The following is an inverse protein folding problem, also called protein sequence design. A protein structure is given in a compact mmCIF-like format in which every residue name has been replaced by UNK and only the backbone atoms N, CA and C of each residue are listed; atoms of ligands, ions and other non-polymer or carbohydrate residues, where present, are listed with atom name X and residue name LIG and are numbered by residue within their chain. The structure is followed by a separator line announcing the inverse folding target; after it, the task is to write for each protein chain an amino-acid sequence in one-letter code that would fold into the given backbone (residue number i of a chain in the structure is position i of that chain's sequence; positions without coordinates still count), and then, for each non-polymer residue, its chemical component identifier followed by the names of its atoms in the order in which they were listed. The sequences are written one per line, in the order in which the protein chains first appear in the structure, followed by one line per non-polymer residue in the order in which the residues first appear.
data_IF_073663428649
#
_entry.id   IF_073663428649
#
_cell.length_a   1.000
_cell.length_b   1.000
_cell.length_c   1.000
_cell.angle_alpha   90.00
_cell.angle_beta   90.00
_cell.angle_gamma   90.00
#
_symmetry.space_group_name_H-M   'P 1'
#
loop_
_entity.id
_entity.type
_entity.pdbx_description
1 polymer ?
#
# COMPACT_ATOMS: atom_id res chain seq x y z
N UNK A 1 31.53 -6.80 11.46
CA UNK A 1 31.36 -7.66 10.43
C UNK A 1 29.92 -7.04 9.47
N UNK A 2 30.38 -7.29 8.27
CA UNK A 2 29.23 -6.92 6.95
C UNK A 2 27.93 -7.69 7.38
N UNK A 3 26.80 -6.76 8.20
CA UNK A 3 25.62 -7.86 8.09
C UNK A 3 25.04 -7.93 6.91
N UNK A 4 25.08 -9.32 6.09
CA UNK A 4 24.13 -9.64 4.98
C UNK A 4 23.04 -9.37 5.02
N UNK A 5 22.76 -9.16 3.89
CA UNK A 5 21.74 -8.55 3.08
C UNK A 5 20.91 -9.92 2.70
N UNK A 6 19.57 -9.51 3.25
CA UNK A 6 18.51 -10.75 2.61
C UNK A 6 17.49 -10.59 1.94
N UNK A 7 16.75 -11.32 1.44
CA UNK A 7 15.37 -10.91 0.89
C UNK A 7 13.98 -11.69 2.06
N UNK A 8 13.78 -10.63 2.55
CA UNK A 8 12.08 -10.98 3.22
C UNK A 8 11.01 -11.58 2.43
N UNK A 9 10.54 -12.51 3.11
CA UNK A 9 9.34 -13.14 2.62
C UNK A 9 8.34 -13.18 3.73
N UNK A 10 7.27 -12.72 2.99
CA UNK A 10 5.76 -12.89 3.70
C UNK A 10 6.10 -14.08 4.22
N UNK A 11 5.62 -14.37 5.55
CA UNK A 11 4.59 -15.48 6.44
C UNK A 11 3.45 -15.63 5.82
N UNK A 12 3.41 -17.28 5.57
CA UNK A 12 1.71 -17.72 4.83
C UNK A 12 0.64 -16.79 5.88
N UNK A 13 0.65 -16.35 7.13
CA UNK A 13 -0.06 -16.04 7.96
C UNK A 13 -0.26 -14.38 6.93
N UNK A 14 0.57 -13.50 6.54
CA UNK A 14 0.89 -12.64 5.85
C UNK A 14 0.07 -12.70 4.54
N UNK A 15 0.68 -13.59 4.24
CA UNK A 15 -0.18 -13.81 2.46
C UNK A 15 -1.74 -14.31 2.60
N UNK A 16 -1.97 -15.03 3.85
CA UNK A 16 -3.46 -15.44 4.10
C UNK A 16 -4.39 -14.44 4.08
N UNK A 17 -3.61 -13.56 5.07
CA UNK A 17 -4.25 -11.90 5.38
C UNK A 17 -4.34 -11.33 4.00
N UNK A 18 -3.62 -10.90 3.50
CA UNK A 18 -3.95 -9.88 2.08
C UNK A 18 -3.92 -10.56 1.16
N UNK A 19 -4.65 -11.74 0.95
CA UNK A 19 -5.25 -12.90 0.10
C UNK A 19 -7.41 -12.28 0.44
N UNK A 20 -7.50 -12.08 2.10
CA UNK A 20 -8.36 -12.18 2.49
C UNK A 20 -8.85 -10.53 2.39
N UNK A 21 -8.02 -9.47 2.26
CA UNK A 21 -8.23 -8.56 2.21
C UNK A 21 -7.60 -7.18 1.07
N UNK A 22 -7.38 -8.29 0.25
CA UNK A 22 -6.52 -7.44 -1.11
C UNK A 22 -7.88 -6.59 -1.59
N UNK A 23 -8.91 -6.66 -2.05
CA UNK A 23 -10.22 -5.47 -2.23
C UNK A 23 -10.90 -5.23 -0.98
N UNK A 24 -10.81 -3.92 -1.05
CA UNK A 24 -11.98 -3.04 -0.20
C UNK A 24 -13.18 -3.87 -0.39
N UNK A 25 -14.15 -3.32 0.43
CA UNK A 25 -16.28 -4.21 0.50
C UNK A 25 -16.06 -4.24 -0.88
N UNK A 26 -16.27 -2.85 -1.39
CA UNK A 26 -17.03 -2.35 -3.10
C UNK A 26 -16.06 -2.15 -4.11
N UNK A 27 -16.14 -2.52 -4.81
CA UNK A 27 -15.47 -2.37 -6.54
C UNK A 27 -15.95 -0.66 -6.78
N UNK A 28 -14.51 -0.17 -7.31
CA UNK A 28 -14.84 1.01 -7.55
C UNK A 28 -14.13 0.96 -9.03
N UNK A 29 -15.03 1.43 -9.97
CA UNK A 29 -14.88 1.84 -11.40
C UNK A 29 -15.02 3.35 -12.23
N UNK A 30 -13.44 3.92 -12.14
CA UNK A 30 -13.09 5.14 -13.05
C UNK A 30 -13.68 4.81 -14.36
N UNK A 31 -14.78 6.00 -14.66
CA UNK A 31 -15.59 6.00 -15.81
C UNK A 31 -15.18 8.02 -16.76
N UNK A 32 -15.21 7.90 -17.72
CA UNK A 32 -15.26 9.41 -18.44
C UNK A 32 -16.85 9.53 -18.50
N UNK A 33 -17.40 8.86 -19.06
CA UNK A 33 -18.40 8.89 -19.23
C UNK A 33 -19.84 7.89 -18.28
N UNK A 34 -21.28 8.24 -18.25
CA UNK A 34 -21.61 7.21 -17.37
C UNK A 34 -22.42 6.06 -18.43
N UNK A 35 -22.56 4.97 -18.30
CA UNK A 35 -23.79 4.06 -19.05
C UNK A 35 -25.18 4.72 -19.16
N UNK A 36 -25.59 4.36 -20.30
CA UNK A 36 -26.55 4.88 -20.62
C UNK A 36 -28.02 3.92 -19.82
N UNK A 37 -27.70 2.76 -19.41
CA UNK A 37 -28.56 1.75 -19.27
C UNK A 37 -27.52 1.32 -17.52
N UNK A 38 -27.47 2.65 -16.91
CA UNK A 38 -27.02 3.03 -15.27
C UNK A 38 -28.08 1.94 -13.98
N UNK A 39 -27.98 1.46 -13.38
CA UNK A 39 -28.93 0.70 -12.53
C UNK A 39 -28.58 1.39 -11.08
N UNK A 40 -29.34 2.55 -10.47
CA UNK A 40 -29.04 3.14 -9.37
C UNK A 40 -29.39 2.17 -7.92
N UNK A 41 -30.04 0.99 -8.27
CA UNK A 41 -30.28 0.17 -7.32
C UNK A 41 -29.27 -0.51 -6.99
N UNK A 42 -28.39 -1.03 -7.93
CA UNK A 42 -27.16 -1.30 -7.97
C UNK A 42 -25.79 -0.71 -7.50
N UNK A 43 -25.60 0.73 -8.11
CA UNK A 43 -24.68 1.23 -7.99
C UNK A 43 -25.10 2.77 -7.44
N UNK A 44 -23.80 3.59 -6.98
CA UNK A 44 -23.82 4.66 -6.86
C UNK A 44 -22.57 5.67 -7.71
N UNK A 45 -23.24 6.04 -8.49
CA UNK A 45 -22.37 7.25 -9.85
C UNK A 45 -22.23 8.47 -8.69
N UNK A 46 -20.63 8.50 -8.46
CA UNK A 46 -20.31 9.64 -7.88
C UNK A 46 -19.30 10.41 -8.71
N UNK A 47 -19.17 11.99 -8.97
CA UNK A 47 -18.40 13.10 -9.37
C UNK A 47 -16.80 12.53 -8.70
N UNK A 48 -16.26 12.90 -9.70
CA UNK A 48 -14.42 12.16 -9.06
C UNK A 48 -13.92 12.75 -8.08
N UNK A 49 -14.51 14.45 -8.21
CA UNK A 49 -13.97 15.50 -7.64
C UNK A 49 -14.88 15.27 -6.37
N UNK A 50 -15.87 14.62 -6.05
CA UNK A 50 -16.67 14.26 -4.58
C UNK A 50 -16.10 13.38 -3.96
N UNK A 51 -15.72 12.10 -4.69
CA UNK A 51 -14.96 11.06 -4.33
C UNK A 51 -14.09 11.12 -3.50
N UNK A 52 -13.00 11.18 -4.23
CA UNK A 52 -11.45 11.79 -3.45
C UNK A 52 -12.32 12.68 -1.95
N UNK A 53 -13.03 13.28 -1.75
CA UNK A 53 -13.09 13.80 -0.43
C UNK A 53 -14.12 13.27 0.18
N UNK A 54 -14.98 12.10 -0.13
CA UNK A 54 -15.54 11.44 1.01
C UNK A 54 -15.16 10.62 1.56
N UNK A 55 -15.45 10.28 3.11
CA UNK A 55 -14.88 9.88 4.19
C UNK A 55 -14.70 8.46 4.15
N UNK A 56 -15.32 7.62 4.11
CA UNK A 56 -15.32 6.42 3.38
C UNK A 56 -14.20 6.01 1.83
N UNK A 57 -14.16 6.22 1.05
CA UNK A 57 -13.66 6.47 -0.37
C UNK A 57 -12.81 6.80 -0.29
N UNK A 58 -12.13 7.85 0.69
CA UNK A 58 -10.93 8.35 0.47
C UNK A 58 -10.09 8.05 2.08
N UNK A 59 -10.30 6.57 2.23
CA UNK A 59 -9.77 5.91 3.45
C UNK A 59 -8.65 4.85 2.77
N UNK A 60 -7.52 4.48 3.35
CA UNK A 60 -6.36 4.39 2.76
C UNK A 60 -6.64 2.84 1.70
N UNK A 61 -7.59 1.94 2.82
CA UNK A 61 -7.83 0.84 2.17
C UNK A 61 -8.39 0.85 0.45
N UNK A 62 -8.79 1.82 0.07
CA UNK A 62 -9.49 2.30 -1.26
C UNK A 62 -8.43 2.99 -1.99
N UNK A 63 -7.35 3.69 -1.48
CA UNK A 63 -6.77 4.79 -1.57
C UNK A 63 -5.50 3.56 -2.24
N UNK A 64 -5.26 2.56 -1.55
CA UNK A 64 -4.04 1.72 -1.85
C UNK A 64 -4.74 0.56 -2.82
N UNK A 65 -5.59 0.47 -2.74
CA UNK A 65 -6.08 -0.81 -3.50
C UNK A 65 -6.45 -0.67 -4.62
N UNK A 66 -6.83 0.60 -4.71
CA UNK A 66 -6.62 1.51 -6.60
C UNK A 66 -5.17 2.63 -7.07
N UNK A 67 -4.73 2.55 -6.09
CA UNK A 67 -3.48 3.40 -6.58
C UNK A 67 -4.28 4.78 -6.75
N UNK A 68 -5.14 5.30 -5.86
CA UNK A 68 -6.05 6.50 -6.33
C UNK A 68 -4.99 7.46 -6.59
N UNK A 69 -3.92 7.94 -6.46
CA UNK A 69 -2.80 9.01 -6.46
C UNK A 69 -2.28 9.55 -7.73
N UNK A 70 -2.29 8.00 -8.57
CA UNK A 70 -2.17 7.75 -9.69
C UNK A 70 -3.16 8.67 -11.19
N UNK A 71 -4.35 8.86 -10.43
CA UNK A 71 -5.48 9.71 -10.86
C UNK A 71 -5.29 10.41 -12.14
N UNK A 72 -5.50 10.22 -13.28
CA UNK A 72 -5.61 10.59 -14.43
C UNK A 72 -6.88 11.31 -14.15
N UNK A 73 -6.38 13.39 -14.49
CA UNK A 73 -7.35 13.68 -14.56
C UNK A 73 -8.72 13.96 -15.81
N UNK A 74 -8.78 12.65 -16.36
CA UNK A 74 -9.81 12.78 -17.19
C UNK A 74 -11.17 11.80 -16.71
N UNK A 75 -10.76 11.24 -15.42
CA UNK A 75 -12.06 10.08 -15.21
C UNK A 75 -13.03 11.38 -14.57
N UNK A 76 -14.21 11.23 -14.99
CA UNK A 76 -15.27 11.93 -14.89
C UNK A 76 -16.38 11.35 -13.57
N UNK A 77 -16.22 10.19 -14.02
CA UNK A 77 -16.93 9.12 -12.35
C UNK A 77 -16.30 8.20 -11.65
N UNK A 78 -16.26 7.71 -10.73
CA UNK A 78 -16.59 6.94 -10.09
C UNK A 78 -17.73 6.14 -9.79
N UNK A 79 -17.83 5.12 -10.32
CA UNK A 79 -18.89 4.15 -9.45
C UNK A 79 -18.62 3.22 -8.93
N UNK A 80 -19.56 3.26 -7.57
CA UNK A 80 -19.68 2.15 -6.50
C UNK A 80 -20.29 1.27 -6.70
N UNK A 81 -19.87 -0.24 -7.10
CA UNK A 81 -20.57 -1.21 -6.98
C UNK A 81 -21.20 -1.83 -6.36
N UNK A 82 -22.37 -2.12 -6.14
CA UNK A 82 -22.92 -2.56 -3.95
C UNK A 82 -22.64 -3.89 -4.51
N UNK A 83 -21.89 -4.89 -5.44
CA UNK A 83 -21.77 -6.13 -5.43
C UNK A 83 -22.03 -7.22 -6.66
N UNK A 84 -23.00 -6.23 -7.92
CA UNK A 84 -23.37 -6.80 -8.73
C UNK A 84 -23.52 -5.80 -10.24
N UNK A 85 -23.85 -4.77 -10.16
CA UNK A 85 -23.98 -3.59 -10.83
C UNK A 85 -23.33 -3.94 -12.05
N UNK A 86 -21.86 -4.34 -12.02
CA UNK A 86 -20.40 -4.66 -13.43
C UNK A 86 -21.59 -6.40 -13.95
N UNK A 87 -21.18 -6.91 -13.44
CA UNK A 87 -22.09 -8.21 -13.86
C UNK A 87 -23.20 -8.62 -14.33
N UNK A 88 -23.91 -7.42 -13.93
CA UNK A 88 -25.29 -7.52 -14.74
C UNK A 88 -25.36 -6.81 -16.02
N UNK A 89 -24.67 -5.74 -16.16
CA UNK A 89 -24.37 -5.16 -17.19
C UNK A 89 -23.97 -6.43 -18.52
N UNK A 90 -24.38 -5.75 -19.60
CA UNK A 90 -23.94 -6.14 -21.19
C UNK A 90 -22.93 -6.53 -21.68
N UNK A 91 -22.05 -7.50 -22.29
CA UNK A 91 -20.97 -7.97 -22.14
C UNK A 91 -20.51 -6.61 -22.88
N UNK A 92 -21.23 -5.74 -23.95
CA UNK A 92 -20.52 -4.86 -24.27
C UNK A 92 -20.15 -3.40 -23.58
N UNK A 93 -20.95 -3.43 -22.54
CA UNK A 93 -21.04 -2.17 -21.53
C UNK A 93 -19.49 -2.77 -20.65
N UNK A 94 -19.68 -4.54 -19.85
CA UNK A 94 -18.52 -4.48 -19.41
C UNK A 94 -17.17 -4.19 -20.03
N UNK A 95 -16.81 -4.31 -21.39
CA UNK A 95 -15.85 -4.45 -22.10
C UNK A 95 -15.65 -2.65 -22.15
N UNK A 96 -16.57 -1.73 -21.94
CA UNK A 96 -16.20 -0.97 -22.20
C UNK A 96 -15.58 -0.04 -20.53
N UNK A 97 -16.27 -0.41 -19.57
CA UNK A 97 -15.93 -0.26 -18.34
C UNK A 97 -14.73 -0.69 -18.14
N UNK A 98 -14.44 -2.28 -18.24
CA UNK A 98 -12.90 -2.60 -18.57
C UNK A 98 -11.76 -1.56 -19.24
N UNK A 99 -12.36 -1.42 -20.38
CA UNK A 99 -11.75 -0.56 -21.33
C UNK A 99 -11.36 0.72 -20.43
N UNK A 100 -12.21 1.61 -20.18
CA UNK A 100 -12.13 2.72 -19.23
C UNK A 100 -11.00 2.31 -17.95
N UNK A 101 -11.17 1.59 -17.52
CA UNK A 101 -9.65 1.29 -15.96
C UNK A 101 -8.81 1.11 -16.54
N UNK A 102 -8.70 0.12 -17.92
CA UNK A 102 -7.13 0.16 -18.55
C UNK A 102 -6.60 1.68 -18.86
N UNK A 103 -7.27 2.27 -19.68
CA UNK A 103 -6.84 3.75 -20.20
C UNK A 103 -6.88 4.95 -19.37
N UNK A 104 -7.64 4.92 -18.03
CA UNK A 104 -7.25 5.62 -16.95
C UNK A 104 -6.12 5.25 -16.51
N UNK A 105 -5.58 3.78 -16.62
CA UNK A 105 -4.71 3.39 -15.75
C UNK A 105 -5.07 3.30 -14.15
N UNK A 106 -6.54 2.92 -13.67
CA UNK A 106 -7.01 2.18 -12.69
C UNK A 106 -7.85 1.22 -12.62
N UNK A 107 -8.08 0.50 -11.18
CA UNK A 107 -8.60 -0.06 -10.82
C UNK A 107 -6.75 -1.41 -10.76
N UNK A 108 -7.24 -2.59 -10.65
CA UNK A 108 -6.20 -3.69 -10.40
C UNK A 108 -6.08 -4.01 -11.75
N UNK A 109 -5.18 -3.32 -13.13
CA UNK A 109 -5.07 -3.93 -14.05
C UNK A 109 -3.54 -4.50 -13.78
N UNK A 110 -3.60 -5.69 -14.02
CA UNK A 110 -2.15 -6.24 -14.02
C UNK A 110 -2.21 -7.05 -15.22
N UNK A 111 -0.69 -7.92 -15.14
CA UNK A 111 0.18 -8.67 -16.08
C UNK A 111 -0.55 -10.11 -15.92
N UNK A 112 -0.59 -10.60 -16.87
CA UNK A 112 -1.15 -12.29 -17.51
C UNK A 112 -0.27 -13.48 -16.56
N UNK A 113 1.09 -12.67 -16.58
CA UNK A 113 1.92 -13.68 -16.20
C UNK A 113 1.66 -14.27 -14.85
N UNK A 114 0.80 -12.68 -14.05
CA UNK A 114 0.75 -13.05 -12.53
C UNK A 114 -0.24 -14.45 -12.07
N UNK A 115 -0.41 -14.76 -13.12
CA UNK A 115 -1.65 -15.96 -12.73
C UNK A 115 -1.15 -17.77 -13.16
N UNK A 116 -1.11 -18.71 -12.35
CA UNK A 116 -0.84 -20.01 -13.31
C UNK A 116 -2.03 -20.77 -14.42
N UNK A 117 -3.15 -19.88 -14.14
CA UNK A 117 -4.46 -20.68 -15.02
C UNK A 117 -4.34 -20.27 -16.40
N UNK A 118 -5.47 -21.09 -17.20
CA UNK A 118 -5.74 -21.09 -18.91
C UNK A 118 -6.64 -19.72 -18.62
N UNK A 119 -5.77 -18.59 -19.85
CA UNK A 119 -6.74 -17.41 -19.93
C UNK A 119 -8.02 -17.57 -20.22
N UNK A 120 -8.87 -18.48 -20.38
CA UNK A 120 -10.54 -18.75 -20.40
C UNK A 120 -11.46 -18.02 -19.36
N UNK A 121 -10.51 -18.03 -18.11
CA UNK A 121 -10.97 -17.73 -17.07
C UNK A 121 -11.07 -16.17 -16.68
N UNK A 122 -9.78 -15.89 -17.52
CA UNK A 122 -9.69 -14.38 -17.66
C UNK A 122 -10.15 -13.77 -18.50
N UNK A 123 -10.46 -14.29 -20.22
CA UNK A 123 -11.18 -13.94 -21.15
C UNK A 123 -11.59 -12.60 -20.42
N UNK A 124 -13.29 -12.69 -19.83
CA UNK A 124 -13.86 -11.52 -19.66
C UNK A 124 -13.64 -10.91 -19.02
N UNK A 125 -12.15 -10.63 -18.54
CA UNK A 125 -11.14 -9.39 -18.19
C UNK A 125 -10.44 -8.78 -18.57
N UNK A 126 -9.85 -9.73 -20.10
CA UNK A 126 -9.10 -8.97 -20.71
C UNK A 126 -9.18 -8.15 -21.79
N UNK A 127 -8.46 -6.74 -21.37
CA UNK A 127 -7.94 -5.49 -21.84
C UNK A 127 -6.98 -5.58 -22.92
N UNK A 128 -6.18 -5.61 -23.87
CA UNK A 128 -5.26 -5.19 -24.15
C UNK A 128 -4.15 -5.90 -23.40
N UNK A 129 -4.46 -7.14 -23.57
CA UNK A 129 -3.07 -7.99 -22.94
C UNK A 129 -2.82 -7.91 -21.43
N UNK A 130 -3.68 -7.54 -20.54
CA UNK A 130 -3.86 -6.76 -19.55
C UNK A 130 -5.10 -7.58 -18.71
N UNK A 131 -4.82 -8.34 -17.34
CA UNK A 131 -5.80 -8.05 -16.73
C UNK A 131 -6.46 -7.26 -15.42
N UNK A 132 -7.82 -7.07 -15.82
CA UNK A 132 -8.46 -5.91 -15.16
C UNK A 132 -9.49 -6.79 -14.13
N UNK A 133 -8.76 -6.70 -12.85
CA UNK A 133 -9.19 -7.24 -12.20
C UNK A 133 -10.53 -6.62 -10.90
N UNK A 134 -11.62 -7.71 -10.73
CA UNK A 134 -12.68 -7.33 -10.07
C UNK A 134 -13.00 -8.69 -8.88
N UNK A 135 -13.58 -7.81 -8.02
CA UNK A 135 -13.92 -8.69 -6.64
C UNK A 135 -14.81 -10.34 -7.63
N UNK A 136 -15.31 -10.90 -8.57
CA UNK A 136 -16.09 -11.92 -8.95
C UNK A 136 -15.06 -12.56 -9.67
N UNK A 137 -14.09 -11.81 -9.99
CA UNK A 137 -12.81 -12.21 -10.97
C UNK A 137 -11.72 -12.95 -10.05
N UNK A 138 -11.36 -12.01 -9.28
CA UNK A 138 -10.95 -12.89 -7.48
C UNK A 138 -11.59 -13.64 -7.11
N UNK A 139 -12.66 -13.61 -6.81
CA UNK A 139 -13.27 -14.53 -5.89
C UNK A 139 -13.12 -16.10 -6.33
N UNK A 140 -13.33 -16.10 -7.91
CA UNK A 140 -13.07 -17.13 -8.62
C UNK A 140 -12.11 -18.21 -8.94
N UNK A 141 -10.83 -17.40 -8.45
CA UNK A 141 -9.82 -17.75 -8.71
C UNK A 141 -9.00 -18.93 -7.20
N UNK A 142 -8.48 -19.59 -7.95
CA UNK A 142 -7.49 -20.46 -6.70
C UNK A 142 -6.68 -20.05 -5.90
N UNK A 143 -6.85 -20.75 -5.00
CA UNK A 143 -6.12 -20.30 -3.41
C UNK A 143 -4.02 -20.09 -3.97
N UNK A 144 -3.61 -20.94 -4.61
CA UNK A 144 -2.98 -20.75 -5.92
C UNK A 144 -2.54 -19.74 -6.91
N UNK A 145 -3.71 -18.89 -7.57
CA UNK A 145 -3.32 -18.21 -8.31
C UNK A 145 -3.58 -17.05 -7.34
N UNK A 146 -4.41 -16.49 -5.96
CA UNK A 146 -4.04 -15.62 -5.40
C UNK A 146 -2.96 -15.38 -4.32
N UNK A 147 -1.83 -16.37 -4.65
CA UNK A 147 -1.20 -16.72 -3.50
C UNK A 147 -0.11 -15.89 -4.43
N UNK A 148 0.12 -16.14 -5.99
CA UNK A 148 0.60 -16.00 -6.78
C UNK A 148 0.71 -14.72 -7.20
N UNK A 149 -0.93 -14.02 -7.55
CA UNK A 149 -1.14 -12.62 -7.54
C UNK A 149 -0.40 -11.85 -6.58
N UNK A 150 -0.67 -12.29 -5.20
CA UNK A 150 0.00 -11.25 -4.24
C UNK A 150 1.53 -11.57 -4.42
N UNK A 151 1.79 -12.23 -4.03
CA UNK A 151 3.46 -12.37 -4.43
C UNK A 151 3.56 -11.27 -5.23
N UNK A 152 3.50 -11.27 -7.06
CA UNK A 152 3.94 -10.38 -7.68
C UNK A 152 3.47 -8.64 -7.25
N UNK A 153 1.93 -8.59 -6.85
CA UNK A 153 1.82 -7.50 -6.58
C UNK A 153 1.94 -6.97 -5.24
N UNK A 154 2.51 -7.67 -4.31
CA UNK A 154 3.33 -6.93 -3.06
C UNK A 154 4.96 -6.73 -3.25
N UNK A 155 5.37 -7.35 -4.76
CA UNK A 155 6.99 -6.89 -4.86
C UNK A 155 6.85 -5.93 -6.13
N UNK A 156 5.80 -5.56 -6.85
CA UNK A 156 5.81 -4.05 -7.54
C UNK A 156 5.71 -3.17 -6.78
N UNK A 157 5.20 -2.94 -5.36
CA UNK A 157 5.07 -2.13 -4.22
C UNK A 157 6.60 -1.72 -3.88
N UNK A 158 8.02 -2.69 -3.27
CA UNK A 158 8.86 -2.45 -3.51
C UNK A 158 9.39 -3.45 -3.24
N UNK A 159 11.32 -3.33 -2.95
CA UNK A 159 11.54 -4.51 -3.03
C UNK A 159 12.42 -4.79 -1.74
N UNK A 160 12.34 -6.21 -1.48
CA UNK A 160 12.32 -6.85 0.07
C UNK A 160 14.05 -7.20 0.35
N UNK A 161 14.94 -6.34 0.11
CA UNK A 161 16.03 -6.93 0.41
C UNK A 161 16.28 -5.73 1.76
N UNK A 162 16.68 -6.31 3.07
CA UNK A 162 16.77 -6.16 4.38
C UNK A 162 18.03 -6.30 5.04
N UNK A 163 18.54 -6.03 5.95
CA UNK A 163 19.68 -6.06 7.04
C UNK A 163 19.32 -6.94 7.71
N UNK A 164 19.69 -8.05 7.98
CA UNK A 164 20.21 -9.25 9.03
C UNK A 164 20.43 -8.69 10.29
N UNK A 165 19.16 -9.19 11.42
CA UNK A 165 18.94 -8.87 12.55
C UNK A 165 20.22 -9.15 13.13
N UNK A 166 21.00 -9.18 14.01
CA UNK A 166 22.13 -9.42 14.32
C UNK A 166 21.95 -9.71 16.39
N UNK A 167 22.75 -10.03 17.18
CA UNK A 167 22.71 -10.59 18.35
C UNK A 167 23.67 -8.87 19.00
N UNK A 168 24.55 -8.61 17.66
CA UNK A 168 25.93 -7.44 17.77
C UNK A 168 24.84 -6.05 17.89
N UNK A 169 23.46 -5.90 17.36
CA UNK A 169 23.15 -4.81 17.60
C UNK A 169 22.27 -4.40 18.77
N UNK A 170 23.13 -3.46 19.68
CA UNK A 170 21.87 -3.07 20.67
C UNK A 170 20.55 -2.70 20.46
N UNK A 171 19.62 -3.70 20.30
CA UNK A 171 17.67 -3.39 19.60
C UNK A 171 16.90 -3.34 21.30
N UNK A 172 16.01 -2.78 21.40
CA UNK A 172 15.38 -2.86 22.24
C UNK A 172 14.42 -4.28 22.10
N UNK A 173 13.70 -5.43 22.64
CA UNK A 173 12.90 -6.51 22.12
C UNK A 173 11.52 -6.36 21.45
N UNK A 174 11.40 -4.72 21.89
CA UNK A 174 9.83 -4.47 21.30
C UNK A 174 10.04 -4.07 19.89
N UNK A 175 11.33 -3.62 19.60
CA UNK A 175 11.74 -3.34 18.24
C UNK A 175 12.34 -4.74 17.01
N UNK A 176 12.71 -5.71 17.85
CA UNK A 176 13.21 -6.50 17.06
C UNK A 176 12.01 -7.46 16.48
N UNK A 177 10.82 -7.17 17.55
CA UNK A 177 9.48 -7.82 17.16
C UNK A 177 8.78 -7.19 15.58
N UNK A 178 9.22 -6.16 15.41
CA UNK A 178 8.66 -5.09 14.43
C UNK A 178 9.60 -5.31 12.84
N UNK A 179 10.81 -5.55 13.00
CA UNK A 179 11.47 -5.06 12.54
C UNK A 179 11.69 -6.53 11.21
N UNK A 180 11.93 -5.94 9.88
CA UNK A 180 12.28 -6.80 9.15
C UNK A 180 10.49 -7.82 8.96
N UNK A 181 9.35 -6.76 9.32
CA UNK A 181 8.09 -7.47 9.61
C UNK A 181 7.02 -6.97 8.17
N UNK A 182 6.18 -8.19 7.63
CA UNK A 182 5.10 -7.50 6.99
C UNK A 182 4.17 -7.28 7.90
N UNK A 183 2.92 -6.06 7.48
CA UNK A 183 1.95 -5.53 8.00
C UNK A 183 0.63 -6.03 7.24
N UNK A 184 -0.41 -6.56 8.36
CA UNK A 184 -1.87 -7.09 7.33
C UNK A 184 -2.71 -5.89 7.05
N UNK A 185 -2.66 -4.83 7.56
CA UNK A 185 -3.58 -3.94 7.51
C UNK A 185 -2.56 -2.56 7.08
N UNK A 186 -3.74 -1.97 5.72
CA UNK A 186 -3.10 -0.62 6.09
C UNK A 186 -2.88 0.61 7.36
N UNK A 187 -2.72 1.43 7.07
CA UNK A 187 -2.40 2.79 8.02
C UNK A 187 -1.35 3.10 8.94
N UNK A 188 -0.21 1.81 8.92
CA UNK A 188 1.23 2.39 9.42
C UNK A 188 1.64 2.78 8.53
N UNK A 189 2.75 4.32 8.82
CA UNK A 189 3.45 4.96 7.48
C UNK A 189 4.83 5.05 8.67
N UNK A 190 5.68 5.95 8.07
CA UNK A 190 6.73 5.87 8.83
C UNK A 190 6.75 7.15 9.42
N UNK A 191 6.28 8.06 10.04
CA UNK A 191 5.80 8.53 11.38
C UNK A 191 5.39 7.51 11.91
N UNK A 192 4.36 6.79 12.35
CA UNK A 192 3.53 6.03 12.94
C UNK A 192 5.09 4.76 13.08
N UNK A 193 5.82 4.21 12.44
CA UNK A 193 6.53 3.40 12.94
C UNK A 193 7.76 4.15 13.85
N UNK A 194 8.17 5.73 13.24
CA UNK A 194 9.47 6.00 14.19
C UNK A 194 8.79 6.62 15.71
N UNK A 195 7.69 6.97 15.83
CA UNK A 195 6.57 7.47 17.06
C UNK A 195 6.97 5.93 18.28
N UNK A 196 6.20 4.67 17.26
CA UNK A 196 6.79 3.40 18.07
C UNK A 196 7.76 3.34 18.43
N UNK A 197 9.20 3.16 17.71
CA UNK A 197 10.34 3.23 17.89
C UNK A 197 10.67 4.10 19.29
N UNK A 198 10.40 5.53 19.42
CA UNK A 198 10.41 5.88 20.59
C UNK A 198 10.12 5.96 21.96
N UNK A 199 8.88 5.23 21.73
CA UNK A 199 7.80 5.48 22.76
C UNK A 199 6.96 3.86 23.27
N UNK A 200 7.18 2.83 22.15
CA UNK A 200 6.83 1.37 23.06
C UNK A 200 5.73 0.88 22.84
N UNK A 201 4.74 2.21 22.32
CA UNK A 201 3.52 2.32 22.35
C UNK A 201 2.82 1.83 21.24
N UNK A 202 2.43 0.14 20.88
CA UNK A 202 1.93 -0.61 20.25
C UNK A 202 0.57 -0.23 19.15
N UNK A 203 -0.18 0.58 19.83
CA UNK A 203 -1.54 1.70 19.42
C UNK A 203 -1.11 2.63 18.26
N UNK A 204 0.22 3.02 18.56
CA UNK A 204 0.76 4.02 17.44
C UNK A 204 0.58 3.84 16.04
N UNK A 205 1.32 1.77 15.90
CA UNK A 205 1.25 1.01 14.94
C UNK A 205 -0.24 1.17 14.43
N UNK A 206 -1.05 1.50 14.81
CA UNK A 206 -2.52 1.31 14.11
C UNK A 206 -3.09 2.61 13.88
N UNK A 207 -2.15 3.76 13.75
CA UNK A 207 -2.63 4.97 13.44
C UNK A 207 -1.51 5.60 12.19
N UNK A 208 -2.53 6.30 11.65
CA UNK A 208 -2.01 7.01 10.50
C UNK A 208 -1.40 8.28 11.23
N UNK A 209 -0.31 8.47 11.24
CA UNK A 209 0.75 9.81 11.82
C UNK A 209 0.48 10.77 11.12
N UNK A 210 -0.34 11.89 10.64
CA UNK A 210 0.24 13.42 10.48
C UNK A 210 1.79 14.22 11.05
N UNK A 211 2.26 14.98 10.26
CA UNK A 211 3.82 15.58 10.03
C UNK A 211 3.09 16.52 11.71
N UNK A 212 2.27 17.33 11.95
CA UNK A 212 1.61 17.91 12.99
C UNK A 212 1.68 16.99 14.31
N UNK A 213 0.96 16.21 13.96
CA UNK A 213 1.05 15.18 15.83
C UNK A 213 2.61 14.57 15.85
N UNK A 214 3.10 14.41 14.65
CA UNK A 214 4.81 13.89 14.59
C UNK A 214 5.52 14.32 15.53
N UNK A 215 5.28 15.82 15.33
CA UNK A 215 6.43 16.93 15.47
C UNK A 215 6.21 17.52 16.90
N UNK A 216 4.87 16.99 17.45
CA UNK A 216 4.54 17.87 18.60
C UNK A 216 4.61 16.48 19.50
N UNK A 217 4.73 15.23 18.85
CA UNK A 217 5.28 14.07 19.75
C UNK A 217 7.09 13.99 20.18
N UNK A 218 7.92 14.78 18.84
CA UNK A 218 9.02 14.34 19.26
C UNK A 218 9.40 15.63 20.52
N UNK A 219 8.66 16.74 19.87
CA UNK A 219 8.97 17.77 21.26
C UNK A 219 8.42 17.47 22.53
N UNK A 220 7.27 16.65 22.42
CA UNK A 220 6.90 16.33 23.99
C UNK A 220 7.81 14.84 24.47
N UNK A 221 8.92 14.57 23.64
CA UNK A 221 9.74 13.03 24.55
C UNK A 221 11.34 13.98 24.01
N UNK A 222 10.82 15.62 24.72
CA UNK A 222 12.65 16.04 24.53
C UNK A 222 13.58 16.10 23.03
N UNK A 223 13.15 15.76 22.26
CA UNK A 223 13.78 15.46 20.45
C UNK A 223 14.01 17.09 19.70
N UNK A 224 15.18 17.66 19.23
CA UNK A 224 15.37 18.73 18.95
C UNK A 224 15.89 18.83 17.98
N UNK A 225 15.33 19.74 16.60
CA UNK A 225 15.83 19.54 15.49
C UNK A 225 17.49 20.17 15.41
N UNK A 226 18.37 18.73 14.94
CA UNK A 226 19.69 19.54 14.85
C UNK A 226 20.35 19.17 13.01
N UNK A 227 21.17 20.44 13.16
CA UNK A 227 21.82 19.64 11.57
C UNK A 227 23.19 19.17 11.66
N UNK A 228 23.45 19.02 12.80
CA UNK A 228 24.39 18.19 12.80
C UNK A 228 24.33 16.64 12.27
N UNK A 229 25.40 16.18 11.14
CA UNK A 229 25.30 15.06 10.49
C UNK A 229 25.37 13.68 11.66
N UNK A 230 25.82 13.87 12.97
CA UNK A 230 25.97 13.21 13.77
C UNK A 230 24.61 11.55 13.97
N UNK A 231 24.94 10.61 12.89
CA UNK A 231 23.56 9.65 13.40
C UNK A 231 24.48 8.66 14.01
N UNK A 232 23.82 9.59 15.51
CA UNK A 232 23.88 8.32 16.59
C UNK A 232 22.54 7.35 16.98
N UNK A 233 22.48 6.13 18.02
CA UNK A 233 21.51 6.20 18.27
C UNK A 233 20.19 6.95 19.37
N UNK A 234 19.31 6.38 18.74
CA UNK A 234 18.05 6.75 19.41
C UNK A 234 17.95 8.41 18.40
N UNK A 235 18.46 8.27 17.33
CA UNK A 235 17.88 9.43 16.33
C UNK A 235 17.12 9.26 15.53
N UNK A 236 16.51 10.68 15.23
CA UNK A 236 15.53 10.21 14.05
C UNK A 236 15.77 11.10 12.83
N UNK A 237 16.42 10.23 11.55
CA UNK A 237 15.56 11.29 10.56
C UNK A 237 15.01 11.43 10.05
N UNK A 238 14.89 13.02 9.43
CA UNK A 238 13.21 13.50 8.65
C UNK A 238 13.88 14.04 7.47
N UNK A 239 13.30 13.41 6.63
CA UNK A 239 13.55 14.20 5.02
C UNK A 239 12.23 15.36 5.19
N UNK A 240 12.78 16.38 4.70
CA UNK A 240 11.85 17.42 4.24
C UNK A 240 12.06 17.89 2.80
N UNK A 241 10.77 18.34 2.00
CA UNK A 241 10.90 19.03 1.06
C UNK A 241 10.12 20.29 1.00
N UNK A 242 10.97 21.15 0.89
CA UNK A 242 10.98 22.43 1.34
C UNK A 242 11.06 22.33 3.02
N UNK A 243 9.65 22.75 3.71
CA UNK A 243 8.93 22.96 5.36
C UNK A 243 8.32 21.19 5.38
N UNK A 244 7.79 20.56 4.37
CA UNK A 244 6.74 19.33 4.64
C UNK A 244 7.77 18.05 5.08
N UNK A 245 7.32 17.05 5.79
CA UNK A 245 7.86 16.07 5.64
C UNK A 245 7.50 14.89 5.17
N UNK A 246 8.37 14.55 4.41
CA UNK A 246 8.57 13.21 3.19
C UNK A 246 8.09 11.81 3.65
N UNK A 247 9.24 11.80 4.64
CA UNK A 247 9.53 10.89 4.97
C UNK A 247 10.49 10.88 6.71
N UNK A 248 10.71 9.50 7.32
CA UNK A 248 11.44 9.77 8.61
C UNK A 248 11.59 7.84 8.90
N UNK A 249 12.89 7.97 9.72
CA UNK A 249 13.44 6.79 9.90
C UNK A 249 13.85 6.94 11.20
N UNK A 250 14.22 5.82 12.06
CA UNK A 250 14.33 5.69 13.63
C UNK A 250 15.95 5.01 12.93
N UNK A 251 16.90 5.80 13.60
CA UNK A 251 18.27 5.40 13.54
C UNK A 251 18.46 4.77 14.81
N UNK A 252 18.77 2.96 14.32
CA UNK A 252 19.06 1.81 15.83
C UNK A 252 20.30 1.80 16.53
N UNK A 253 21.13 1.93 15.06
CA UNK A 253 22.75 1.96 15.62
C UNK A 253 23.75 2.43 14.97
N UNK A 254 24.94 3.01 14.75
CA UNK A 254 25.67 3.57 13.41
C UNK A 254 25.72 2.74 11.86
N UNK A 255 25.56 3.01 11.01
CA UNK A 255 25.08 3.03 9.86
C UNK A 255 23.73 2.37 9.74
N UNK A 256 22.55 2.12 10.26
CA UNK A 256 21.87 1.26 10.51
C UNK A 256 20.05 2.28 10.65
N UNK A 257 18.79 2.05 9.98
CA UNK A 257 18.05 2.56 10.36
C UNK A 257 16.98 1.71 10.04
N UNK A 258 15.54 1.87 11.25
CA UNK A 258 14.14 0.90 11.29
C UNK A 258 13.97 1.59 10.16
N UNK A 259 13.16 1.62 9.35
CA UNK A 259 12.49 1.94 8.04
C UNK A 259 10.81 1.83 7.59
N UNK A 260 9.66 1.99 6.95
CA UNK A 260 8.95 2.16 6.71
C UNK A 260 8.70 3.22 5.42
N UNK A 261 9.33 2.61 4.18
CA UNK A 261 9.12 3.68 2.80
C UNK A 261 8.10 3.96 2.48
N UNK A 262 7.07 3.25 2.63
CA UNK A 262 5.27 3.28 1.71
C UNK A 262 4.35 2.77 2.68
N UNK A 263 3.41 3.41 2.38
CA UNK A 263 1.86 3.16 3.47
C UNK A 263 1.35 2.11 3.18
N UNK A 264 1.52 1.04 2.02
CA UNK A 264 0.94 0.25 1.79
C UNK A 264 0.87 -0.58 3.15
N UNK A 265 0.48 -1.63 3.38
CA UNK A 265 1.04 -2.82 3.69
C UNK A 265 1.87 -4.07 3.22
N UNK A 266 1.94 -3.79 2.29
CA UNK A 266 3.04 -4.11 1.15
C UNK A 266 4.48 -3.72 0.95
N UNK A 267 4.22 -2.80 2.06
CA UNK A 267 5.85 -2.23 2.50
C UNK A 267 6.15 -2.46 3.75
N UNK A 268 7.50 -3.59 3.91
CA UNK A 268 7.70 -4.00 5.23
C UNK A 268 8.23 -3.11 6.32
N UNK A 269 8.13 -3.24 7.25
CA UNK A 269 8.88 -2.58 8.39
C UNK A 269 10.16 -2.95 8.19
N UNK A 270 11.34 -2.24 7.58
CA UNK A 270 12.90 -3.29 7.33
C UNK A 270 13.66 -2.05 8.39
N UNK A 271 14.65 -3.30 8.76
CA UNK A 271 16.04 -2.41 9.20
C UNK A 271 17.20 -2.33 7.35
N UNK A 272 17.53 -1.26 6.92
CA UNK A 272 18.49 -0.63 6.12
C UNK A 272 19.91 -0.03 6.36
N UNK A 273 20.41 -0.11 5.27
CA UNK A 273 21.69 0.94 5.49
C UNK A 273 20.75 2.41 5.28
N UNK A 274 21.97 3.12 6.44
CA UNK A 274 21.30 4.83 6.00
C UNK A 274 21.06 5.43 4.80
N UNK A 275 22.50 4.87 3.93
CA UNK A 275 23.09 5.27 2.68
C UNK A 275 21.50 5.19 1.63
N UNK A 276 21.12 4.06 1.82
CA UNK A 276 19.82 3.94 1.10
C UNK A 276 18.46 5.23 1.16
N UNK A 277 19.00 5.66 2.42
CA UNK A 277 17.50 6.54 2.77
C UNK A 277 18.09 7.97 2.27
N UNK A 278 19.23 7.85 2.33
CA UNK A 278 19.80 9.29 2.01
C UNK A 278 20.03 9.56 0.43
N UNK A 279 19.86 8.12 -0.43
CA UNK A 279 19.82 8.25 -1.57
C UNK A 279 18.87 8.02 -2.54
N UNK A 280 17.61 8.53 -1.54
CA UNK A 280 15.75 8.15 -2.07
C UNK A 280 15.87 10.08 -2.30
#
# INVERSE_FOLDING_TARGET
MLQDDFLLKPSKYVIDNWILNLLPEYDIYFLKELPSDLDLNLCLPMPVNEYFDHPVYSQLEYVNAYELWRISNKANYAIIDFGNWFDDLSRANQKQVLLNQYELNRGLVVSLDWFYIDNKLLENNLIKNKVVMNRNLWESLSYQDKERFIYHYAQDWEDWNCKTVSNEIDMDIDLISIVNTFTIKEGINCLSTVLYCLTHQENILKQWVHEKTFLIALEQLGYKETRDNKIERNTVIVFKDDEKIIHAAYIVSEGLAINKSGQSKFNPIKLVDIDILIKE
#
